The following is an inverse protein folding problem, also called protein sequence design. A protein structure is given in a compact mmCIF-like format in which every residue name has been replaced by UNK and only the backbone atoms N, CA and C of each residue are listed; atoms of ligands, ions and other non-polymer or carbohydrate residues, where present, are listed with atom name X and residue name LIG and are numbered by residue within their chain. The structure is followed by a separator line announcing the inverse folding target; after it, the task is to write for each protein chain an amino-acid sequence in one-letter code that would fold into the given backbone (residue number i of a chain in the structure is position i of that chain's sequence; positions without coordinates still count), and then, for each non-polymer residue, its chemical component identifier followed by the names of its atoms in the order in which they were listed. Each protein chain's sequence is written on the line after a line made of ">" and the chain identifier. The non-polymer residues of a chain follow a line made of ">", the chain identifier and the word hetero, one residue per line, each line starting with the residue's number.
data_IF_870265385831
#
_entry.id   IF_870265385831
#
_cell.length_a   1.000
_cell.length_b   1.000
_cell.length_c   1.000
_cell.angle_alpha   90.00
_cell.angle_beta   90.00
_cell.angle_gamma   90.00
#
_symmetry.space_group_name_H-M   'P 1'
#
loop_
_entity.id
_entity.type
_entity.pdbx_description
1 polymer ?
#
# COMPACT_ATOMS: atom_id res chain seq x y z
N UNK A 1 -9.77 -29.95 15.26
CA UNK A 1 -8.87 -29.23 14.10
C UNK A 1 -8.63 -29.27 12.98
N UNK A 2 -9.36 -29.60 11.52
CA UNK A 2 -9.60 -30.17 10.06
C UNK A 2 -8.17 -29.19 9.86
N UNK A 3 -7.13 -30.05 9.61
CA UNK A 3 -6.52 -29.41 8.46
C UNK A 3 -6.90 -29.27 7.11
N UNK A 4 -7.05 -27.92 6.26
CA UNK A 4 -7.71 -28.30 5.00
C UNK A 4 -7.09 -28.76 4.09
N UNK A 5 -6.62 -29.98 3.32
CA UNK A 5 -5.85 -30.49 2.40
C UNK A 5 -5.87 -29.79 0.78
N UNK A 6 -4.88 -29.12 1.27
CA UNK A 6 -4.69 -28.32 -0.09
C UNK A 6 -4.54 -28.40 -1.37
N UNK A 7 -5.39 -28.50 -2.28
CA UNK A 7 -5.63 -29.54 -3.60
C UNK A 7 -4.51 -28.48 -4.37
N UNK A 8 -3.83 -29.75 -5.35
CA UNK A 8 -2.51 -29.01 -6.30
C UNK A 8 -3.44 -27.71 -6.86
N UNK A 9 -4.29 -27.50 -7.19
CA UNK A 9 -5.40 -26.50 -7.94
C UNK A 9 -5.43 -25.12 -7.19
N UNK A 10 -5.02 -25.24 -5.46
CA UNK A 10 -5.26 -23.97 -4.79
C UNK A 10 -3.72 -23.60 -4.72
N UNK A 11 -2.73 -24.33 -5.19
CA UNK A 11 -1.68 -23.85 -5.14
C UNK A 11 -1.04 -23.03 -6.46
N UNK A 12 -2.11 -23.36 -7.21
CA UNK A 12 -2.05 -22.63 -8.61
C UNK A 12 -2.61 -20.95 -8.47
N UNK A 13 -3.83 -20.84 -8.00
CA UNK A 13 -4.05 -19.55 -7.00
C UNK A 13 -3.53 -18.73 -6.21
N UNK A 14 -2.96 -19.43 -5.14
CA UNK A 14 -1.88 -18.39 -4.82
C UNK A 14 -0.73 -18.20 -5.46
N UNK A 15 -0.39 -19.10 -6.24
CA UNK A 15 1.11 -18.29 -6.96
C UNK A 15 0.74 -17.27 -8.29
N UNK A 16 -0.86 -17.25 -8.63
CA UNK A 16 -1.42 -16.20 -9.32
C UNK A 16 -0.92 -14.87 -8.56
N UNK A 17 -1.63 -14.21 -7.77
CA UNK A 17 -1.02 -13.05 -7.35
C UNK A 17 0.25 -12.77 -7.21
N UNK A 18 1.31 -13.46 -6.88
CA UNK A 18 2.08 -13.40 -7.23
C UNK A 18 3.25 -13.55 -8.67
N UNK A 19 2.44 -13.68 -9.66
CA UNK A 19 2.97 -14.05 -11.09
C UNK A 19 2.45 -13.15 -11.86
N UNK A 20 1.85 -12.35 -11.80
CA UNK A 20 0.57 -11.08 -12.52
C UNK A 20 1.41 -10.11 -12.44
N UNK A 21 2.44 -9.81 -11.16
CA UNK A 21 2.79 -8.40 -10.76
C UNK A 21 4.69 -8.86 -11.45
N UNK A 22 5.40 -9.57 -11.16
CA UNK A 22 6.22 -10.64 -11.96
C UNK A 22 6.67 -10.52 -13.30
N UNK A 23 5.64 -10.59 -13.69
CA UNK A 23 5.30 -11.06 -15.05
C UNK A 23 5.16 -9.37 -15.99
N UNK A 24 4.30 -8.46 -14.92
CA UNK A 24 4.55 -7.00 -15.47
C UNK A 24 5.67 -6.49 -15.16
N UNK A 25 6.60 -6.42 -14.48
CA UNK A 25 8.03 -6.40 -13.78
C UNK A 25 8.94 -6.39 -14.79
N UNK A 26 9.06 -7.58 -15.84
CA UNK A 26 9.84 -8.44 -16.51
C UNK A 26 9.30 -7.18 -18.21
N UNK A 27 7.92 -7.43 -18.28
CA UNK A 27 7.40 -6.79 -19.49
C UNK A 27 7.92 -5.52 -19.54
N UNK A 28 8.17 -4.28 -18.61
CA UNK A 28 8.41 -3.13 -18.66
C UNK A 28 9.79 -3.35 -18.32
N UNK A 29 10.38 -3.82 -17.42
CA UNK A 29 11.39 -3.77 -17.37
C UNK A 29 12.56 -3.96 -18.38
N UNK A 30 12.06 -5.11 -19.01
CA UNK A 30 12.40 -5.53 -20.56
C UNK A 30 12.30 -4.65 -21.31
N UNK A 31 11.26 -3.85 -21.68
CA UNK A 31 10.90 -3.52 -22.82
C UNK A 31 10.80 -1.74 -22.80
N UNK A 32 10.85 -1.34 -21.61
CA UNK A 32 10.54 0.34 -21.31
C UNK A 32 11.62 0.95 -20.58
N UNK A 33 12.54 0.61 -20.97
CA UNK A 33 13.68 1.48 -19.58
C UNK A 33 13.33 3.20 -19.40
N UNK A 34 12.12 3.44 -18.82
CA UNK A 34 11.90 4.85 -18.49
C UNK A 34 13.34 5.50 -18.28
N UNK A 35 13.29 6.27 -18.60
CA UNK A 35 14.94 7.39 -18.36
C UNK A 35 14.60 8.62 -17.97
N UNK A 36 13.72 9.09 -17.45
CA UNK A 36 13.13 10.07 -17.22
C UNK A 36 12.48 10.20 -15.61
N UNK A 37 12.91 10.66 -14.28
CA UNK A 37 12.68 10.59 -13.21
C UNK A 37 11.56 11.55 -12.62
N UNK A 38 10.81 12.55 -14.03
CA UNK A 38 9.88 13.23 -13.78
C UNK A 38 8.85 12.50 -14.44
N UNK A 39 8.65 11.53 -15.76
CA UNK A 39 8.00 10.31 -15.95
C UNK A 39 7.47 9.33 -14.82
N UNK A 40 8.22 9.28 -14.06
CA UNK A 40 8.64 8.16 -13.00
C UNK A 40 7.54 9.15 -11.52
N UNK A 41 8.17 9.99 -11.00
CA UNK A 41 7.66 10.56 -10.21
C UNK A 41 5.94 11.49 -10.90
N UNK A 42 5.54 11.44 -11.86
CA UNK A 42 4.63 12.66 -12.14
C UNK A 42 3.58 12.03 -13.01
N UNK A 43 3.88 10.67 -13.68
CA UNK A 43 3.18 9.99 -14.72
C UNK A 43 3.11 11.37 -15.57
N UNK A 44 3.96 11.93 -15.75
CA UNK A 44 3.61 13.01 -16.89
C UNK A 44 2.25 13.97 -16.98
N UNK A 45 1.63 14.01 -15.88
CA UNK A 45 0.14 14.96 -15.59
C UNK A 45 -1.05 14.25 -16.45
N UNK A 46 -0.93 13.15 -17.16
CA UNK A 46 -1.67 12.84 -18.09
C UNK A 46 -2.65 11.56 -17.98
N UNK A 47 -2.82 10.71 -16.52
CA UNK A 47 -2.92 10.16 -16.08
C UNK A 47 -4.96 10.69 -16.27
N UNK A 48 -5.73 10.25 -16.39
CA UNK A 48 -7.47 10.41 -16.39
C UNK A 48 -7.20 10.55 -14.81
N UNK A 49 -8.70 11.40 -14.24
CA UNK A 49 -8.42 11.63 -12.94
C UNK A 49 -9.46 9.95 -12.23
N UNK A 50 -9.99 8.84 -12.97
CA UNK A 50 -10.30 7.49 -12.67
C UNK A 50 -9.01 6.79 -12.32
N UNK A 51 -8.27 6.66 -12.88
CA UNK A 51 -7.28 6.00 -12.60
C UNK A 51 -6.69 5.90 -11.53
N UNK A 52 -6.57 7.55 -11.34
CA UNK A 52 -5.83 7.96 -10.55
C UNK A 52 -6.62 7.75 -8.75
N UNK A 53 -7.82 7.88 -9.04
CA UNK A 53 -8.49 7.42 -7.74
C UNK A 53 -8.72 6.26 -7.56
N UNK A 54 -8.80 5.89 -8.85
CA UNK A 54 -8.16 3.74 -8.11
C UNK A 54 -7.27 3.38 -7.52
N UNK A 55 -5.86 3.82 -7.89
CA UNK A 55 -4.46 3.97 -7.94
C UNK A 55 -4.81 4.45 -5.75
N UNK A 56 -5.49 5.37 -5.35
CA UNK A 56 -5.21 6.21 -4.77
C UNK A 56 -6.54 4.93 -3.33
N UNK A 57 -7.38 4.63 -3.53
CA UNK A 57 -8.28 3.64 -3.52
C UNK A 57 -7.61 2.21 -2.81
N UNK A 58 -6.65 1.83 -3.62
CA UNK A 58 -5.98 0.59 -3.59
C UNK A 58 -5.19 0.49 -2.54
N UNK A 59 -4.18 1.69 -2.57
CA UNK A 59 -3.87 2.35 -1.27
C UNK A 59 -4.08 2.25 0.19
N UNK A 60 -5.50 2.82 -0.22
CA UNK A 60 -5.95 2.42 1.14
C UNK A 60 -6.29 0.96 1.54
N UNK A 61 -7.03 -0.32 0.66
CA UNK A 61 -7.38 -0.83 0.62
C UNK A 61 -6.11 -1.85 0.72
N UNK A 62 -5.99 -2.26 1.77
CA UNK A 62 -4.78 -3.47 2.30
C UNK A 62 -5.04 -4.42 2.63
N UNK A 63 -4.86 -5.48 3.24
CA UNK A 63 -4.19 -6.94 3.13
C UNK A 63 -4.85 -6.57 5.04
N UNK A 64 -4.46 -5.45 5.89
CA UNK A 64 -4.65 -5.36 7.08
C UNK A 64 -6.55 -4.99 7.54
N UNK A 65 -6.87 -4.27 6.32
CA UNK A 65 -8.25 -4.10 6.80
C UNK A 65 -9.23 -5.85 6.96
N UNK A 66 -9.07 -6.79 5.59
CA UNK A 66 -9.34 -7.72 5.85
C UNK A 66 -9.10 -8.91 6.77
N UNK A 67 -8.13 -8.79 7.62
CA UNK A 67 -7.67 -9.30 8.99
C UNK A 67 -8.04 -8.81 10.05
N UNK A 68 -7.83 -7.19 10.07
CA UNK A 68 -7.76 -7.01 11.39
C UNK A 68 -9.54 -6.28 11.32
N UNK A 69 -10.50 -6.21 10.59
CA UNK A 69 -11.65 -6.01 11.26
C UNK A 69 -13.02 -7.11 11.57
N UNK A 70 -12.62 -8.04 11.27
CA UNK A 70 -13.12 -9.68 11.63
C UNK A 70 -12.09 -9.38 13.14
N UNK A 71 -11.38 -9.81 13.40
CA UNK A 71 -10.75 -9.81 14.45
C UNK A 71 -11.50 -8.65 15.59
N UNK A 72 -11.34 -7.42 15.13
CA UNK A 72 -11.97 -6.58 16.16
C UNK A 72 -13.14 -6.90 16.32
N UNK A 73 -14.22 -7.43 15.21
CA UNK A 73 -15.63 -7.55 15.40
C UNK A 73 -15.57 -8.56 16.32
N UNK A 74 -14.77 -9.98 16.31
CA UNK A 74 -15.05 -10.84 17.64
C UNK A 74 -14.42 -10.85 18.62
N UNK A 75 -13.28 -9.53 19.03
CA UNK A 75 -13.70 -8.94 20.66
C UNK A 75 -13.95 -8.11 20.79
N UNK A 76 -14.72 -6.68 20.16
CA UNK A 76 -15.27 -5.55 20.69
C UNK A 76 -16.82 -6.05 19.89
N UNK A 77 -17.50 -7.12 19.42
CA UNK A 77 -18.38 -6.88 18.83
C UNK A 77 -18.58 -5.76 17.82
N UNK A 78 -20.02 -5.31 17.74
CA UNK A 78 -20.22 -4.53 16.69
C UNK A 78 -19.30 -3.14 16.49
N UNK A 79 -18.95 -2.97 17.63
CA UNK A 79 -18.35 -1.28 17.87
C UNK A 79 -17.40 -1.13 17.24
N UNK A 80 -16.96 -2.29 17.64
CA UNK A 80 -14.90 -1.96 16.58
C UNK A 80 -15.06 -1.41 14.90
N UNK A 81 -16.05 -2.06 14.34
CA UNK A 81 -15.97 -2.00 12.61
C UNK A 81 -16.69 -0.46 12.56
N UNK A 82 -17.84 -0.55 13.01
CA UNK A 82 -18.43 0.29 13.04
C UNK A 82 -18.04 1.81 13.43
N UNK A 83 -16.99 1.89 14.78
CA UNK A 83 -16.19 3.10 14.96
C UNK A 83 -15.06 3.68 13.70
N UNK A 84 -14.59 2.17 13.09
CA UNK A 84 -13.78 2.89 12.15
C UNK A 84 -14.05 2.82 10.68
N UNK A 85 -15.86 2.53 10.06
CA UNK A 85 -16.32 2.83 9.36
C UNK A 85 -16.30 4.50 9.56
N UNK A 86 -16.64 4.99 10.80
CA UNK A 86 -17.12 6.61 11.04
C UNK A 86 -15.97 7.22 10.44
N UNK A 87 -15.22 6.61 11.08
CA UNK A 87 -13.59 7.19 10.80
C UNK A 87 -12.92 7.89 10.11
N UNK A 88 -13.08 6.37 9.08
CA UNK A 88 -12.75 6.39 7.75
C UNK A 88 -13.95 7.94 6.85
N UNK A 89 -15.46 7.63 6.93
CA UNK A 89 -16.03 9.10 6.15
C UNK A 89 -15.70 10.40 6.55
N UNK A 90 -15.46 10.63 8.19
CA UNK A 90 -14.65 11.79 8.44
C UNK A 90 -13.55 12.06 7.82
N UNK A 91 -12.71 11.29 7.89
CA UNK A 91 -11.23 11.29 7.17
C UNK A 91 -11.31 11.49 5.61
N UNK A 92 -12.31 11.08 4.55
CA UNK A 92 -12.50 11.12 3.60
C UNK A 92 -13.14 13.02 3.13
N UNK A 93 -14.01 13.38 4.33
CA UNK A 93 -14.29 14.66 3.86
C UNK A 93 -13.52 15.47 4.17
N UNK A 94 -12.81 15.36 5.45
CA UNK A 94 -11.81 16.19 5.43
C UNK A 94 -10.65 16.22 4.47
N UNK A 95 -10.11 15.50 3.62
CA UNK A 95 -9.48 15.39 2.56
C UNK A 95 -10.24 15.93 1.28
N UNK A 96 -11.36 15.75 1.31
CA UNK A 96 -12.45 16.74 -0.22
C UNK A 96 -12.39 18.35 0.33
N UNK A 97 -12.03 18.24 1.80
CA UNK A 97 -12.05 19.77 2.27
C UNK A 97 -10.43 20.37 1.36
N UNK A 98 -9.98 19.39 1.69
CA UNK A 98 -8.02 19.79 1.45
C UNK A 98 -7.19 19.56 0.21
N UNK A 99 -7.92 18.74 -0.55
CA UNK A 99 -7.86 18.89 -2.20
C UNK A 99 -7.80 19.82 -3.05
N UNK A 100 -8.87 20.61 -2.58
CA UNK A 100 -8.79 22.12 -3.66
C UNK A 100 -7.91 23.38 -3.05
N UNK A 101 -7.41 23.01 -1.81
CA UNK A 101 -6.18 24.05 -0.93
C UNK A 101 -5.00 24.00 -1.54
N UNK A 102 -4.66 22.29 -1.32
CA UNK A 102 -3.14 21.76 -2.00
C UNK A 102 -3.39 21.66 -3.46
N UNK A 103 -4.14 21.60 -4.18
CA UNK A 103 -4.34 22.12 -6.03
C UNK A 103 -4.14 23.55 -6.58
N UNK A 104 -4.71 24.47 -5.76
CA UNK A 104 -4.47 25.56 -5.79
C UNK A 104 -3.02 25.80 -5.78
N UNK A 105 -2.15 24.95 -4.94
CA UNK A 105 -0.65 25.69 -4.94
C UNK A 105 0.35 25.06 -5.18
N UNK A 106 -0.33 24.34 -6.43
CA UNK A 106 1.12 23.30 -7.42
C UNK A 106 1.94 23.07 -6.79
N UNK A 107 2.04 22.54 -5.45
CA UNK A 107 2.84 22.10 -5.07
C UNK A 107 3.39 20.33 -5.27
N UNK A 108 4.44 20.04 -5.08
CA UNK A 108 4.75 18.81 -5.89
C UNK A 108 4.83 18.19 -4.87
N UNK A 109 5.02 18.08 -3.57
CA UNK A 109 5.20 17.54 -2.58
C UNK A 109 4.53 18.25 -1.15
N UNK A 110 3.75 17.67 -0.18
CA UNK A 110 3.61 17.79 0.64
C UNK A 110 4.05 18.41 2.13
N UNK A 111 5.25 18.27 1.78
CA UNK A 111 6.37 18.63 2.57
C UNK A 111 6.90 19.94 2.03
N UNK A 112 7.10 20.39 1.17
CA UNK A 112 6.94 21.63 0.29
C UNK A 112 6.09 22.79 1.10
N UNK A 113 4.86 22.46 1.40
CA UNK A 113 3.50 23.19 2.25
C UNK A 113 4.59 23.38 3.39
N UNK A 114 4.88 22.68 3.99
CA UNK A 114 5.65 22.66 5.44
C UNK A 114 6.82 23.60 5.57
N UNK A 115 7.69 23.62 4.41
CA UNK A 115 8.55 24.25 4.27
C UNK A 115 8.23 25.95 3.98
N UNK A 116 7.19 25.77 2.80
CA UNK A 116 6.67 27.66 2.75
C UNK A 116 6.12 28.52 3.89
N UNK A 117 5.73 27.09 4.88
CA UNK A 117 4.54 27.81 6.06
C UNK A 117 5.40 28.07 6.85
N UNK A 118 6.94 27.06 7.50
CA UNK A 118 7.64 27.36 8.43
C UNK A 118 9.27 27.99 8.08
N UNK A 119 9.37 27.91 7.02
CA UNK A 119 10.69 28.92 5.91
C UNK A 119 11.99 28.42 6.85
N UNK A 120 11.61 26.76 7.13
CA UNK A 120 12.73 25.70 7.60
C UNK A 120 12.86 24.56 7.18
N UNK A 121 14.13 24.27 6.12
CA UNK A 121 14.50 23.18 5.98
C UNK A 121 14.30 22.09 7.02
N UNK A 122 14.89 22.03 8.32
CA UNK A 122 14.97 21.51 8.90
C UNK A 122 13.36 20.57 9.59
N UNK A 123 12.05 21.36 8.95
CA UNK A 123 11.37 21.06 9.24
C UNK A 123 10.33 19.91 8.02
N UNK A 124 11.40 20.16 7.24
CA UNK A 124 10.95 19.12 5.57
C UNK A 124 11.46 18.36 5.96
N UNK A 125 13.15 18.35 6.44
CA UNK A 125 14.03 16.92 6.64
C UNK A 125 13.33 15.53 7.53
N UNK A 126 12.94 16.26 8.52
CA UNK A 126 12.28 15.35 9.95
C UNK A 126 10.72 15.26 9.71
N UNK A 127 9.97 16.30 8.91
CA UNK A 127 8.92 15.89 8.59
C UNK A 127 8.68 14.40 7.15
N UNK A 128 9.67 14.49 6.68
CA UNK A 128 9.93 13.55 5.43
C UNK A 128 10.72 12.19 6.04
N UNK A 129 11.73 12.30 7.11
CA UNK A 129 11.94 11.41 7.73
C UNK A 129 11.14 10.52 8.92
N UNK A 130 9.84 11.35 9.76
CA UNK A 130 9.28 10.61 10.44
C UNK A 130 8.16 9.59 9.62
N UNK A 131 7.69 10.52 7.93
CA UNK A 131 7.06 9.84 7.07
C UNK A 131 7.83 8.25 6.91
N UNK A 132 8.85 8.53 6.07
CA UNK A 132 9.56 7.53 5.92
C UNK A 132 9.52 6.06 6.61
N UNK A 133 9.91 6.41 8.26
CA UNK A 133 9.88 5.33 9.01
C UNK A 133 8.36 4.47 9.48
N UNK A 134 7.27 6.30 9.30
CA UNK A 134 6.37 5.59 9.96
C UNK A 134 5.44 4.21 8.67
N UNK A 135 6.16 4.72 7.18
CA UNK A 135 5.71 4.06 6.01
C UNK A 135 6.17 2.93 6.30
N UNK A 136 7.83 2.65 6.93
CA UNK A 136 8.39 1.70 6.76
C UNK A 136 7.38 0.47 7.72
N UNK A 137 7.55 1.09 9.12
CA UNK A 137 6.79 0.14 9.86
C UNK A 137 5.44 -0.11 9.55
N UNK A 138 4.32 0.56 8.71
CA UNK A 138 3.35 0.35 8.56
C UNK A 138 3.36 -1.05 7.27
N UNK A 139 4.40 -0.68 6.27
CA UNK A 139 4.65 -1.87 5.21
C UNK A 139 5.22 -3.34 5.78
N UNK A 140 5.91 -3.39 6.74
CA UNK A 140 6.18 -4.59 7.17
C UNK A 140 4.87 -5.31 8.42
N UNK A 141 3.86 -4.53 8.85
CA UNK A 141 2.75 -4.61 9.58
C UNK A 141 1.78 -5.46 8.26
N UNK A 142 1.73 -4.72 7.43
CA UNK A 142 0.98 -5.12 5.91
C UNK A 142 1.32 -6.23 5.51
N UNK A 143 2.80 -6.69 5.57
CA UNK A 143 3.10 -7.51 4.91
C UNK A 143 3.46 -8.75 5.67
N UNK A 144 3.18 -8.55 7.01
CA UNK A 144 3.34 -9.89 8.01
C UNK A 144 1.67 -10.27 8.18
N UNK A 145 1.03 -9.85 7.63
CA UNK A 145 -0.57 -10.37 8.39
C UNK A 145 -0.86 -11.03 7.29
N UNK A 146 -0.45 -11.23 5.51
CA UNK A 146 -0.99 -12.40 4.76
C UNK A 146 0.31 -13.50 5.18
N UNK A 147 1.72 -13.19 5.71
CA UNK A 147 2.44 -14.48 5.69
C UNK A 147 2.16 -15.17 6.67
N UNK A 148 1.39 -14.45 7.69
CA UNK A 148 1.17 -15.48 8.42
C UNK A 148 0.01 -16.53 8.66
N UNK A 149 -0.94 -16.06 7.60
CA UNK A 149 -2.15 -16.67 7.26
C UNK A 149 -1.76 -17.84 5.87
N UNK A 150 -0.85 -17.57 5.14
CA UNK A 150 0.01 -18.33 4.43
C UNK A 150 0.48 -19.34 5.37
N UNK A 151 1.48 -18.96 6.22
CA UNK A 151 2.03 -20.20 6.91
C UNK A 151 1.21 -21.03 7.62
N UNK A 152 0.13 -20.50 8.35
CA UNK A 152 -1.07 -21.44 8.98
C UNK A 152 -1.55 -22.25 7.92
N UNK A 153 -1.91 -21.92 6.11
CA UNK A 153 -2.42 -23.16 5.74
C UNK A 153 -1.56 -24.01 4.96
N UNK A 154 -0.19 -23.82 4.48
CA UNK A 154 0.92 -24.67 4.02
C UNK A 154 1.78 -24.84 4.60
N UNK A 155 1.91 -24.80 6.06
CA UNK A 155 2.83 -25.46 6.68
C UNK A 155 3.94 -25.44 6.53
N UNK A 156 4.55 -24.48 5.79
CA UNK A 156 5.64 -23.73 5.31
C UNK A 156 6.11 -22.29 6.64
N UNK A 157 7.22 -22.51 6.72
CA UNK A 157 7.73 -21.19 7.69
C UNK A 157 7.19 -19.48 7.14
N UNK A 158 6.55 -18.73 7.77
CA UNK A 158 5.61 -17.50 7.59
C UNK A 158 7.76 -16.89 6.95
N UNK A 159 8.55 -17.05 7.59
CA UNK A 159 9.62 -16.13 7.01
C UNK A 159 10.11 -16.49 5.70
N UNK A 160 9.45 -17.52 5.18
CA UNK A 160 10.06 -17.90 3.63
C UNK A 160 9.09 -17.06 2.59
N UNK A 161 7.70 -16.66 2.76
CA UNK A 161 6.87 -16.36 1.99
C UNK A 161 6.84 -14.55 2.02
N UNK A 162 7.27 -13.93 3.28
CA UNK A 162 8.10 -12.76 3.50
C UNK A 162 8.75 -12.39 2.36
N UNK A 163 9.97 -13.01 2.44
CA UNK A 163 10.78 -12.80 1.21
C UNK A 163 10.12 -12.92 -0.01
N UNK A 164 9.54 -13.79 -0.05
CA UNK A 164 9.50 -14.15 -1.70
C UNK A 164 9.03 -13.16 -1.68
N UNK A 165 7.32 -12.54 -0.92
CA UNK A 165 6.68 -11.54 -2.07
C UNK A 165 7.36 -10.01 -1.52
N UNK A 166 8.22 -9.94 -0.85
CA UNK A 166 8.94 -8.60 -0.72
C UNK A 166 10.09 -8.44 -1.71
N UNK A 167 10.72 -9.66 -2.06
CA UNK A 167 11.11 -9.47 -3.29
C UNK A 167 10.43 -9.83 -4.91
N UNK A 168 9.57 -9.91 -4.94
CA UNK A 168 8.73 -9.28 -6.25
C UNK A 168 7.85 -7.96 -6.03
N UNK A 169 7.89 -7.56 -4.82
CA UNK A 169 7.05 -6.40 -4.69
C UNK A 169 8.34 -5.17 -4.94
N UNK A 170 9.88 -5.48 -4.42
CA UNK A 170 10.62 -4.55 -4.71
C UNK A 170 10.94 -4.70 -6.59
N UNK A 171 11.09 -5.79 -7.03
CA UNK A 171 11.66 -6.13 -8.44
C UNK A 171 10.01 -5.27 -9.16
N UNK A 172 8.86 -5.21 -8.80
CA UNK A 172 8.14 -4.75 -9.51
C UNK A 172 8.39 -3.10 -9.25
N UNK A 173 8.72 -2.47 -8.26
CA UNK A 173 8.39 -1.36 -7.92
C UNK A 173 10.35 -0.72 -8.57
N UNK A 174 10.89 -1.39 -8.91
CA UNK A 174 12.55 -1.24 -9.25
C UNK A 174 12.44 -1.01 -10.86
N UNK A 175 11.81 -1.83 -11.46
CA UNK A 175 11.54 -2.06 -13.06
C UNK A 175 9.97 -1.52 -13.49
#
# INVERSE_FOLDING_TARGET
>A
MVQPTISRLDFGIFALPLAVPAFIAIYFGLIRKQKDNNAYLVGNRSLSALPMSFSLALSFLTTSIVSVIPGDAAYFGTIGPWTMMISSLFGGMIVMLLIPIFYKMKLNSVYEYLELRYQSQLVRQLGSLTFILSMTAHLGFVLYLPSETLGNISGLPPYAFVVMIGMVATLYTIM
#
